data_IF_742578461291
#
_entry.id   IF_742578461291
#
_cell.length_a   1.000
_cell.length_b   1.000
_cell.length_c   1.000
_cell.angle_alpha   90.00
_cell.angle_beta   90.00
_cell.angle_gamma   90.00
#
_symmetry.space_group_name_H-M   'P 1'
#
loop_
_entity.id
_entity.type
_entity.pdbx_description
1 polymer ?
#
# COMPACT_ATOMS: atom_id res chain seq x y z
N UNK A 1 13.78 24.49 -5.98
CA UNK A 1 12.43 23.30 -5.28
C UNK A 1 13.43 22.19 -4.80
N UNK A 2 12.74 21.80 -3.88
CA UNK A 2 13.12 20.11 -3.63
C UNK A 2 13.51 19.23 -4.49
N UNK A 3 14.28 18.50 -4.27
CA UNK A 3 13.99 17.34 -5.18
C UNK A 3 12.67 16.34 -5.03
N UNK A 4 11.81 16.01 -4.72
CA UNK A 4 11.00 14.29 -4.43
C UNK A 4 11.50 13.41 -4.89
N UNK A 5 12.33 12.91 -3.86
CA UNK A 5 13.04 11.50 -3.97
C UNK A 5 12.25 10.64 -3.61
N UNK A 6 12.13 9.18 -3.99
CA UNK A 6 11.19 7.93 -3.28
C UNK A 6 12.02 7.69 -1.92
N UNK A 7 12.93 8.04 -1.15
CA UNK A 7 12.95 7.71 0.12
C UNK A 7 12.51 9.54 0.94
N UNK A 8 12.27 10.18 0.57
CA UNK A 8 11.37 11.38 0.99
C UNK A 8 10.11 11.02 0.88
N UNK A 9 9.61 10.43 -0.24
CA UNK A 9 8.18 10.60 -0.21
C UNK A 9 8.14 8.98 0.79
N UNK A 10 8.74 8.21 1.37
CA UNK A 10 8.37 7.16 1.72
C UNK A 10 8.67 7.56 3.53
N UNK A 11 9.97 8.38 3.59
CA UNK A 11 9.86 8.91 4.86
C UNK A 11 8.79 9.74 5.23
N UNK A 12 8.09 10.49 4.39
CA UNK A 12 6.71 11.22 4.60
C UNK A 12 5.26 10.30 4.47
N UNK A 13 5.39 9.40 4.27
CA UNK A 13 4.38 8.44 4.28
C UNK A 13 4.33 7.42 5.61
N UNK A 14 5.77 7.27 6.23
CA UNK A 14 5.89 6.13 7.27
C UNK A 14 5.66 7.45 8.57
N UNK A 15 6.04 8.78 8.39
CA UNK A 15 5.67 9.63 9.55
C UNK A 15 3.68 10.08 9.16
N UNK A 16 3.42 9.84 8.64
CA UNK A 16 2.15 10.09 8.36
C UNK A 16 1.21 8.94 8.81
N UNK A 17 1.71 7.80 8.50
CA UNK A 17 0.84 5.92 9.16
C UNK A 17 0.97 6.73 10.99
N UNK A 18 2.24 6.75 11.44
CA UNK A 18 2.37 7.47 12.51
C UNK A 18 1.72 7.97 13.33
N UNK A 19 1.64 8.86 12.66
CA UNK A 19 0.52 10.39 13.03
C UNK A 19 -0.86 9.65 13.33
N UNK A 20 -1.17 8.70 12.59
CA UNK A 20 -2.70 8.44 12.21
C UNK A 20 -2.90 7.47 13.11
N UNK A 21 -1.91 6.46 13.00
CA UNK A 21 -2.34 4.96 13.00
C UNK A 21 -1.46 4.72 14.99
N UNK A 22 -0.21 5.52 15.01
CA UNK A 22 0.36 5.52 16.24
C UNK A 22 1.61 4.46 15.92
N UNK A 23 2.17 4.15 16.57
CA UNK A 23 3.82 3.11 16.79
C UNK A 23 3.36 1.85 16.30
N UNK A 24 3.73 1.61 15.73
CA UNK A 24 4.13 0.39 14.60
C UNK A 24 4.47 -0.81 15.38
N UNK A 25 3.97 -2.14 15.82
CA UNK A 25 4.61 -2.92 16.56
C UNK A 25 5.28 -4.27 15.70
N UNK A 26 5.22 -3.54 14.83
CA UNK A 26 5.83 -5.04 14.06
C UNK A 26 6.22 -4.70 12.24
N UNK A 27 7.33 -5.34 11.94
CA UNK A 27 7.65 -4.78 10.61
C UNK A 27 8.45 -5.79 9.69
N UNK A 28 7.97 -5.82 8.39
CA UNK A 28 8.25 -7.04 7.45
C UNK A 28 9.11 -6.32 6.40
N UNK A 29 9.97 -6.67 5.49
CA UNK A 29 10.45 -6.04 3.88
C UNK A 29 10.49 -7.63 3.62
N UNK A 30 9.85 -7.35 2.01
CA UNK A 30 9.81 -8.35 1.01
C UNK A 30 10.79 -7.50 -0.01
N UNK A 31 11.75 -7.94 -0.54
CA UNK A 31 12.39 -7.52 -1.83
C UNK A 31 12.05 -8.71 -2.94
N UNK A 32 11.87 -7.91 -4.16
CA UNK A 32 11.61 -8.51 -5.03
C UNK A 32 12.59 -8.02 -6.24
N UNK A 33 12.91 -9.60 -7.36
CA UNK A 33 14.44 -9.10 -8.36
C UNK A 33 13.44 -8.65 -9.18
N UNK A 34 14.03 -7.52 -9.42
CA UNK A 34 13.49 -6.13 -10.82
C UNK A 34 12.40 -5.52 -9.96
N UNK A 35 12.40 -5.19 -8.76
CA UNK A 35 11.13 -4.52 -8.46
C UNK A 35 11.74 -3.70 -7.15
N UNK A 36 10.78 -2.72 -6.69
CA UNK A 36 11.59 -1.87 -4.85
C UNK A 36 11.12 -3.03 -4.26
N UNK A 37 12.09 -3.00 -2.59
CA UNK A 37 11.89 -3.20 -1.76
C UNK A 37 10.29 -2.80 -1.43
N UNK A 38 9.59 -3.67 -1.07
CA UNK A 38 7.90 -3.39 -0.45
C UNK A 38 8.33 -3.71 1.27
N UNK A 39 7.80 -2.73 2.37
CA UNK A 39 7.78 -3.19 3.47
C UNK A 39 6.33 -2.86 4.02
N UNK A 40 5.82 -4.20 4.89
CA UNK A 40 4.53 -4.29 5.78
C UNK A 40 4.64 -3.35 7.24
N UNK A 41 4.37 -2.69 8.13
CA UNK A 41 4.38 -2.09 9.12
C UNK A 41 2.98 -2.58 9.72
N UNK A 42 2.59 -3.11 11.04
CA UNK A 42 1.68 -3.60 11.76
C UNK A 42 1.32 -2.53 12.90
N UNK A 43 -0.05 -2.54 13.14
CA UNK A 43 -0.02 -1.44 13.73
C UNK A 43 -1.54 -1.79 14.25
N UNK A 44 -1.90 -1.48 16.05
CA UNK A 44 -2.72 -1.85 16.60
C UNK A 44 -3.73 -1.11 16.24
N UNK A 45 -5.17 -1.97 15.93
CA UNK A 45 -6.10 -1.16 15.39
C UNK A 45 -7.47 -0.58 16.49
N UNK A 46 -7.66 0.40 16.30
CA UNK A 46 -8.44 1.35 17.41
C UNK A 46 -9.86 0.23 17.30
N UNK A 47 -9.99 -0.15 18.09
CA UNK A 47 -11.11 -1.17 18.80
C UNK A 47 -10.82 -2.40 18.87
N UNK A 48 -9.60 -2.92 18.64
CA UNK A 48 -8.90 -3.98 18.56
C UNK A 48 -8.49 -4.94 17.34
N UNK A 49 -8.08 -5.64 17.24
CA UNK A 49 -7.22 -6.36 16.05
C UNK A 49 -5.90 -5.69 15.53
N UNK A 50 -5.81 -5.40 14.56
CA UNK A 50 -4.37 -4.98 14.13
C UNK A 50 -4.52 -4.77 12.78
N UNK A 51 -4.00 -3.40 11.72
CA UNK A 51 -3.83 -3.04 10.85
C UNK A 51 -2.35 -3.34 10.39
N UNK A 52 -2.20 -3.35 9.22
CA UNK A 52 -1.09 -3.88 8.07
C UNK A 52 -1.03 -2.73 6.68
N UNK A 53 -0.16 -2.11 6.98
CA UNK A 53 -0.20 -1.05 5.91
C UNK A 53 1.05 -1.35 5.24
N UNK A 54 1.37 -1.15 3.78
CA UNK A 54 2.74 -1.43 3.08
C UNK A 54 3.26 0.34 3.40
N UNK A 55 4.26 -0.03 2.61
CA UNK A 55 5.38 1.44 2.64
C UNK A 55 6.14 1.10 1.43
N UNK A 56 6.46 1.53 0.40
CA UNK A 56 7.11 1.45 -0.65
C UNK A 56 6.41 1.36 -2.52
N UNK A 57 4.89 1.52 -2.20
CA UNK A 57 4.28 1.82 -3.10
C UNK A 57 4.19 3.08 -4.00
N UNK A 58 4.01 3.84 -3.04
CA UNK A 58 4.33 5.38 -3.49
C UNK A 58 5.33 5.51 -3.61
N UNK A 59 7.05 5.13 -3.46
CA UNK A 59 8.03 5.47 -3.86
C UNK A 59 8.39 5.78 -5.65
N UNK A 60 7.21 4.98 -6.41
CA UNK A 60 7.17 6.04 -8.07
C UNK A 60 5.69 6.31 -7.94
N UNK A 61 5.30 6.98 -9.08
CA UNK A 61 3.90 7.39 -9.33
C UNK A 61 3.82 5.92 -10.42
N UNK A 62 2.67 5.47 -10.09
CA UNK A 62 1.78 4.14 -10.74
C UNK A 62 2.02 4.67 -12.28
N UNK A 63 2.43 4.27 -13.32
CA UNK A 63 2.69 4.12 -14.71
C UNK A 63 0.77 4.41 -15.09
N UNK A 64 0.72 5.25 -16.35
CA UNK A 64 -0.80 5.37 -16.91
C UNK A 64 -0.48 4.41 -18.38
N UNK A 65 -1.32 3.18 -18.14
CA UNK A 65 -1.02 1.98 -19.40
C UNK A 65 -1.23 2.81 -20.74
N UNK A 66 -1.76 4.03 -20.94
CA UNK A 66 -2.05 4.78 -22.06
C UNK A 66 -0.83 5.73 -22.61
N UNK A 67 0.15 5.44 -21.55
CA UNK A 67 0.76 6.79 -21.92
C UNK A 67 2.25 6.16 -22.66
N UNK A 68 2.79 6.69 -23.16
CA UNK A 68 3.78 6.65 -24.15
C UNK A 68 5.37 6.29 -23.18
N UNK A 69 5.55 6.89 -22.53
CA UNK A 69 6.51 7.37 -20.89
C UNK A 69 6.09 7.18 -20.22
N UNK A 70 5.89 6.31 -19.17
CA UNK A 70 5.95 6.67 -17.48
C UNK A 70 6.48 8.27 -17.28
N UNK A 71 5.65 8.63 -16.49
CA UNK A 71 5.96 10.25 -15.85
C UNK A 71 6.91 10.28 -14.38
N UNK A 72 8.10 10.29 -14.38
CA UNK A 72 8.46 9.92 -12.94
C UNK A 72 8.34 10.55 -11.63
N UNK A 73 7.16 11.72 -11.88
CA UNK A 73 6.66 12.44 -10.63
C UNK A 73 5.32 12.39 -10.72
N UNK A 74 4.48 12.56 -11.82
CA UNK A 74 2.93 12.21 -11.96
C UNK A 74 2.44 11.11 -12.04
N UNK A 75 1.59 11.31 -11.66
CA UNK A 75 0.43 9.75 -11.48
C UNK A 75 0.22 9.30 -10.26
N UNK A 76 -0.80 8.47 -10.18
CA UNK A 76 -1.11 7.83 -9.18
C UNK A 76 -0.27 7.56 -7.97
N UNK A 77 -0.25 7.87 -6.61
CA UNK A 77 0.50 7.20 -5.99
C UNK A 77 -0.45 6.42 -4.61
N UNK A 78 -0.01 5.57 -4.01
CA UNK A 78 -0.58 4.84 -3.01
C UNK A 78 0.16 4.04 -2.04
N UNK A 79 -0.69 3.57 -0.89
CA UNK A 79 -0.01 2.64 0.16
C UNK A 79 -1.26 1.78 0.31
N UNK A 80 -1.77 0.64 0.63
CA UNK A 80 -2.54 -0.60 0.69
C UNK A 80 -2.62 -0.88 2.28
N UNK A 81 -3.93 -0.58 2.86
CA UNK A 81 -4.28 -1.07 4.09
C UNK A 81 -5.23 -2.16 4.79
N UNK A 82 -4.58 -3.39 5.15
CA UNK A 82 -5.54 -4.50 5.47
C UNK A 82 -6.13 -4.65 6.83
N UNK A 83 -7.22 -4.86 6.99
CA UNK A 83 -7.65 -4.35 9.04
C UNK A 83 -8.35 -5.83 8.73
N UNK A 84 -7.37 -6.37 9.95
CA UNK A 84 -7.75 -7.62 10.63
C UNK A 84 -8.23 -8.23 11.67
N UNK A 85 -9.04 -9.02 12.77
CA UNK A 85 -9.78 -8.98 14.28
C UNK A 85 -8.85 -9.30 14.80
N UNK A 86 -7.42 -10.45 14.09
CA UNK A 86 -6.53 -10.27 15.01
C UNK A 86 -5.10 -10.78 14.11
N UNK A 87 -4.00 -10.70 14.23
CA UNK A 87 -2.58 -10.42 13.51
C UNK A 87 -3.05 -11.71 13.23
N UNK A 88 -1.90 -12.39 11.86
CA UNK A 88 -1.69 -13.30 11.08
C UNK A 88 -0.46 -12.70 10.21
N UNK A 89 0.87 -13.32 10.58
CA UNK A 89 2.01 -12.75 10.04
C UNK A 89 1.90 -13.27 8.69
N UNK A 90 1.55 -14.52 8.34
CA UNK A 90 1.70 -15.20 6.81
C UNK A 90 1.00 -14.32 5.99
N UNK A 91 -0.40 -13.18 6.28
CA UNK A 91 -0.37 -12.27 5.47
C UNK A 91 0.73 -11.05 4.62
N UNK A 92 1.97 -11.01 5.37
CA UNK A 92 3.07 -9.94 5.41
C UNK A 92 3.25 -10.28 3.47
N UNK A 93 3.66 -11.31 3.46
CA UNK A 93 4.18 -11.76 1.79
C UNK A 93 2.98 -11.55 0.54
N UNK A 94 1.81 -11.81 0.82
CA UNK A 94 0.77 -12.20 0.67
C UNK A 94 0.14 -10.03 -0.18
N UNK A 95 0.30 -9.36 1.23
CA UNK A 95 0.25 -8.31 1.12
C UNK A 95 1.62 -7.16 0.33
N UNK A 96 3.12 -7.34 0.61
CA UNK A 96 4.00 -7.42 -0.32
C UNK A 96 4.06 -7.32 -1.62
N UNK A 97 3.02 -8.69 -2.14
CA UNK A 97 2.76 -9.17 -3.72
C UNK A 97 2.11 -8.38 -4.16
N UNK A 98 0.87 -7.84 -3.43
CA UNK A 98 0.21 -6.99 -4.19
C UNK A 98 0.16 -5.68 -4.17
N UNK A 99 1.07 -5.05 -3.56
CA UNK A 99 1.42 -3.98 -3.41
C UNK A 99 2.96 -3.97 -4.39
N UNK A 100 3.50 -4.53 -4.98
CA UNK A 100 4.01 -4.50 -6.00
C UNK A 100 3.60 -4.94 -6.99
N UNK A 101 2.64 -5.10 -7.37
CA UNK A 101 1.66 -4.81 -8.89
C UNK A 101 1.47 -3.92 -9.21
N UNK A 102 1.69 -2.83 -8.98
CA UNK A 102 2.10 -1.85 -10.56
C UNK A 102 3.49 -1.47 -10.77
N UNK A 103 4.59 -2.18 -10.16
CA UNK A 103 5.94 -2.34 -10.46
C UNK A 103 5.54 -3.56 -11.63
N UNK A 104 5.19 -4.47 -11.13
CA UNK A 104 5.20 -5.86 -11.71
C UNK A 104 4.43 -6.17 -12.84
N UNK A 105 3.23 -5.79 -12.97
CA UNK A 105 2.13 -5.51 -13.92
C UNK A 105 2.00 -4.43 -14.60
N UNK A 106 2.26 -3.86 -14.46
CA UNK A 106 2.13 -1.94 -14.82
C UNK A 106 0.52 -1.50 -14.51
N UNK A 107 -0.11 -2.05 -13.23
CA UNK A 107 -1.63 -1.80 -12.81
C UNK A 107 -1.57 -0.32 -12.12
N UNK A 108 -2.68 0.33 -12.43
CA UNK A 108 -2.97 1.14 -11.39
C UNK A 108 -4.17 0.10 -10.35
N UNK A 109 -3.28 1.14 -8.70
CA UNK A 109 -4.76 0.47 -7.83
C UNK A 109 -5.46 1.76 -7.70
N UNK A 110 -6.69 1.12 -7.50
CA UNK A 110 -8.16 2.21 -8.11
C UNK A 110 -8.93 1.44 -7.03
N UNK A 111 -9.98 2.55 -6.44
CA UNK A 111 -11.34 1.81 -5.92
C UNK A 111 -11.86 0.79 -6.75
N UNK A 112 -12.61 -0.06 -6.18
CA UNK A 112 -13.00 -1.06 -6.58
C UNK A 112 -12.22 -2.30 -7.70
N UNK A 113 -11.07 -1.79 -7.50
CA UNK A 113 -10.57 -2.58 -8.16
C UNK A 113 -10.17 -4.36 -7.45
N UNK A 114 -9.67 -5.44 -7.65
CA UNK A 114 -9.75 -6.90 -7.45
C UNK A 114 -8.09 -7.26 -7.82
N UNK A 115 -7.71 -7.24 -6.06
CA UNK A 115 -6.22 -7.97 -6.49
C UNK A 115 -6.44 -9.85 -6.36
N UNK A 116 -5.68 -10.61 -6.80
CA UNK A 116 -5.24 -11.72 -6.34
C UNK A 116 -4.39 -12.33 -6.27
N UNK A 117 -4.36 -13.30 -5.57
CA UNK A 117 -2.97 -14.17 -4.95
C UNK A 117 -2.64 -15.52 -6.01
N UNK A 118 -4.03 -15.92 -6.24
CA UNK A 118 -3.84 -17.27 -6.53
C UNK A 118 -4.21 -18.51 -5.82
N UNK A 119 -3.79 -18.14 -4.45
CA UNK A 119 -3.89 -19.08 -3.36
C UNK A 119 -4.20 -18.31 -2.28
N UNK A 120 -4.59 -18.73 -1.38
CA UNK A 120 -5.31 -17.98 -0.13
C UNK A 120 -4.41 -17.47 0.55
N UNK A 121 -4.82 -16.14 1.16
CA UNK A 121 -3.79 -14.58 1.63
C UNK A 121 -3.00 -15.37 2.94
N UNK A 122 -3.74 -16.59 3.31
CA UNK A 122 -2.87 -17.58 4.91
C UNK A 122 -4.07 -18.29 5.07
N UNK A 123 -3.34 -19.36 5.87
CA UNK A 123 -3.95 -20.67 6.20
C UNK A 123 -5.15 -20.08 6.67
N UNK A 124 -6.40 -20.62 6.19
CA UNK A 124 -8.05 -20.62 6.65
C UNK A 124 -8.71 -19.14 6.78
N UNK A 125 -7.80 -18.16 5.96
CA UNK A 125 -8.29 -16.56 5.66
C UNK A 125 -9.65 -17.00 4.52
N UNK A 126 -10.25 -18.43 3.81
CA UNK A 126 -10.92 -18.53 2.86
C UNK A 126 -11.17 -17.16 1.99
N UNK A 127 -9.80 -17.03 1.40
CA UNK A 127 -10.33 -15.60 0.32
C UNK A 127 -8.37 -15.65 -0.43
N UNK A 128 -8.66 -15.84 -1.70
CA UNK A 128 -7.29 -15.85 -2.18
C UNK A 128 -7.37 -14.27 -2.94
N UNK A 129 -8.30 -13.23 -2.67
CA UNK A 129 -8.24 -11.97 -3.07
C UNK A 129 -8.77 -11.24 -2.33
N UNK A 130 -8.54 -9.69 -2.67
CA UNK A 130 -9.24 -8.05 -1.89
C UNK A 130 -9.76 -7.92 -2.87
N UNK A 131 -10.58 -6.83 -2.44
CA UNK A 131 -11.28 -5.65 -2.94
C UNK A 131 -10.52 -4.42 -2.69
N UNK A 132 -9.91 -3.35 -3.82
CA UNK A 132 -9.29 -2.00 -3.24
C UNK A 132 -10.72 -1.25 -3.02
N UNK A 133 -10.88 -0.60 -2.12
CA UNK A 133 -11.69 0.13 -1.60
C UNK A 133 -11.81 1.82 -1.53
N UNK A 134 -12.45 2.48 -1.36
CA UNK A 134 -12.18 4.09 -1.13
C UNK A 134 -11.60 4.20 0.05
N UNK A 135 -10.62 5.38 -0.41
CA UNK A 135 -9.90 6.17 1.16
C UNK A 135 -10.78 6.40 2.30
N UNK A 136 -10.57 5.89 3.03
CA UNK A 136 -11.20 6.75 4.58
C UNK A 136 -10.09 7.81 5.16
N UNK A 137 -10.68 9.07 4.58
CA UNK A 137 -10.15 10.51 5.43
C UNK A 137 -10.30 10.60 6.74
N UNK A 138 -11.37 10.07 7.36
CA UNK A 138 -11.86 9.82 8.77
C UNK A 138 -10.66 9.18 9.59
N UNK A 139 -10.55 8.27 9.07
CA UNK A 139 -8.99 7.28 9.38
C UNK A 139 -7.83 7.60 9.22
N UNK A 140 -7.68 7.64 8.01
CA UNK A 140 -5.93 8.10 7.29
C UNK A 140 -6.39 8.80 5.56
N UNK A 141 -6.17 10.32 6.00
CA UNK A 141 -6.22 11.12 5.24
C UNK A 141 -5.31 10.91 3.46
N UNK A 142 -5.02 11.04 2.77
CA UNK A 142 -4.24 10.95 1.81
C UNK A 142 -3.38 12.24 1.94
N UNK A 143 -1.92 11.69 1.42
CA UNK A 143 -0.78 12.20 1.90
C UNK A 143 -0.18 13.40 0.85
N UNK A 144 -0.81 14.78 1.15
CA UNK A 144 -0.30 15.92 0.07
C UNK A 144 1.52 15.67 -0.20
N UNK A 145 1.61 15.32 -1.42
CA UNK A 145 3.25 15.85 -1.94
C UNK A 145 3.31 16.95 -2.72
N UNK A 146 4.14 18.28 -2.78
CA UNK A 146 4.32 18.94 -3.36
C UNK A 146 4.00 18.63 -4.90
N UNK A 147 3.39 19.90 -5.49
CA UNK A 147 2.98 19.66 -7.20
C UNK A 147 4.35 19.59 -8.06
N UNK A 148 4.68 18.72 -8.83
CA UNK A 148 2.92 18.23 -9.68
C UNK A 148 2.90 17.07 -9.22
N UNK A 149 3.72 16.51 -8.00
CA UNK A 149 2.98 14.95 -7.50
C UNK A 149 1.72 14.80 -6.97
N UNK A 150 0.97 14.06 -7.17
CA UNK A 150 -0.13 13.81 -7.00
C UNK A 150 -0.11 13.31 -5.44
N UNK A 151 -0.65 13.57 -4.58
CA UNK A 151 -1.08 12.88 -2.92
C UNK A 151 -0.62 11.40 -2.86
N UNK A 152 -0.41 10.78 -2.06
CA UNK A 152 -0.27 9.41 -2.10
C UNK A 152 -1.54 9.12 -0.85
N UNK A 153 -2.37 8.43 -2.15
CA UNK A 153 -4.09 7.68 -0.96
C UNK A 153 -3.23 6.07 -0.39
N UNK A 154 -4.40 6.49 0.45
CA UNK A 154 -4.78 4.72 1.74
C UNK A 154 -5.46 3.84 1.28
N UNK A 155 -5.13 3.31 0.28
CA UNK A 155 -6.28 2.10 -0.50
C UNK A 155 -6.61 0.89 0.81
N UNK A 156 -8.01 1.49 1.28
CA UNK A 156 -8.41 0.02 2.44
C UNK A 156 -8.44 -1.24 1.89
N UNK A 157 -8.01 -2.23 2.03
CA UNK A 157 -8.61 -3.93 1.48
C UNK A 157 -9.53 -4.53 2.38
N UNK A 158 -10.23 -4.86 1.60
CA UNK A 158 -11.17 -6.32 1.92
C UNK A 158 -11.52 -7.22 1.63
N UNK A 159 -11.43 -8.35 2.39
CA UNK A 159 -11.37 -10.15 1.93
C UNK A 159 -12.52 -10.23 0.82
N UNK A 160 -12.16 -10.30 -0.32
CA UNK A 160 -13.28 -11.20 -1.65
C UNK A 160 -13.07 -12.27 -1.63
N UNK A 161 -14.58 -13.08 -0.95
CA UNK A 161 -14.84 -14.09 -0.90
C UNK A 161 -15.61 -14.17 -2.30
#
# INVERSE_FOLDING_TARGET
>A
MAHLSAADVLAAVERHLVRHLGEPDGRAAVTFVGADRIEVLRFPAAGGGVRYATLGVSAAPMADPSAFEADPVRGPRAELVLTLPAPDDEVLRPLAMMAATPQVEGLVLAPGGRISTGAELWPGAGADAVRVEAPDAAVLPDLPLPEPASPVAFLPLVLAR
#
